data_IF_028267141063
#
_entry.id   IF_028267141063
#
_cell.length_a   1.000
_cell.length_b   1.000
_cell.length_c   1.000
_cell.angle_alpha   90.00
_cell.angle_beta   90.00
_cell.angle_gamma   90.00
#
_symmetry.space_group_name_H-M   'P 1'
#
loop_
_entity.id
_entity.type
_entity.pdbx_description
1 polymer ?
#
# COMPACT_ATOMS: atom_id res chain seq x y z
N UNK A 1 22.19 13.35 -12.48
CA UNK A 1 23.09 14.59 -11.91
C UNK A 1 22.25 16.23 -11.87
N UNK A 2 22.10 16.28 -10.76
CA UNK A 2 21.06 18.19 -10.94
C UNK A 2 21.48 18.80 -11.99
N UNK A 3 20.88 19.50 -12.26
CA UNK A 3 20.85 20.70 -13.90
C UNK A 3 21.40 19.93 -14.88
N UNK A 4 22.07 18.70 -15.17
CA UNK A 4 22.74 18.36 -16.17
C UNK A 4 21.93 16.48 -16.60
N UNK A 5 21.29 16.29 -15.32
CA UNK A 5 20.49 14.70 -16.42
C UNK A 5 19.01 15.31 -16.04
N UNK A 6 18.01 14.44 -16.59
CA UNK A 6 16.80 14.63 -16.06
C UNK A 6 16.61 14.06 -14.19
N UNK A 7 15.82 15.40 -13.96
CA UNK A 7 15.73 14.92 -12.28
C UNK A 7 14.55 13.89 -12.12
N UNK A 8 13.95 14.23 -10.74
CA UNK A 8 12.82 12.64 -10.45
C UNK A 8 11.64 13.69 -11.36
N UNK A 9 11.40 14.86 -11.07
CA UNK A 9 9.82 15.56 -11.73
C UNK A 9 9.53 15.58 -13.22
N UNK A 10 10.90 15.20 -13.42
CA UNK A 10 10.96 14.79 -15.52
C UNK A 10 10.77 13.82 -16.07
N UNK A 11 10.25 12.93 -15.03
CA UNK A 11 10.06 11.11 -15.29
C UNK A 11 8.93 10.63 -14.26
N UNK A 12 8.13 11.72 -13.73
CA UNK A 12 6.94 11.34 -12.52
C UNK A 12 6.00 10.64 -13.76
N UNK A 13 5.68 10.79 -14.88
CA UNK A 13 4.57 10.37 -15.83
C UNK A 13 5.17 8.67 -15.71
N UNK A 14 6.28 8.25 -15.67
CA UNK A 14 6.48 6.73 -15.50
C UNK A 14 6.29 6.02 -14.25
N UNK A 15 5.56 6.93 -12.92
CA UNK A 15 5.12 6.16 -12.37
C UNK A 15 3.44 5.54 -12.26
N UNK A 16 3.12 4.51 -12.06
CA UNK A 16 1.98 3.70 -11.90
C UNK A 16 0.79 4.80 -10.91
N UNK A 17 -0.52 5.39 -11.56
CA UNK A 17 -1.03 5.66 -11.03
C UNK A 17 -1.64 5.10 -9.31
N UNK A 18 -1.65 5.88 -8.61
CA UNK A 18 -2.24 5.45 -7.09
C UNK A 18 -3.35 4.59 -7.24
N UNK A 19 -3.71 3.61 -7.11
CA UNK A 19 -5.04 3.28 -6.53
C UNK A 19 -5.96 3.69 -5.75
N UNK A 20 -6.62 4.46 -5.94
CA UNK A 20 -7.44 4.54 -5.08
C UNK A 20 -8.68 4.85 -5.44
N UNK A 21 -9.66 4.01 -4.18
CA UNK A 21 -11.20 3.40 -4.12
C UNK A 21 -11.71 4.42 -3.74
N UNK A 22 -12.92 4.87 -4.66
CA UNK A 22 -13.38 6.01 -4.41
C UNK A 22 -14.73 5.51 -3.13
N UNK A 23 -15.18 6.83 -2.86
CA UNK A 23 -16.12 7.12 -1.57
C UNK A 23 -17.16 6.58 -1.33
N UNK A 24 -17.61 7.06 -2.30
CA UNK A 24 -18.55 6.27 -3.01
C UNK A 24 -19.21 4.73 -3.33
N UNK A 25 -17.85 4.09 -3.77
CA UNK A 25 -17.62 2.66 -4.31
C UNK A 25 -17.71 2.35 -2.70
N UNK A 26 -16.83 2.57 -1.83
CA UNK A 26 -16.77 2.01 -0.78
C UNK A 26 -17.99 2.20 0.18
N UNK A 27 -19.02 2.70 0.13
CA UNK A 27 -19.91 3.37 0.99
C UNK A 27 -21.23 2.60 0.25
N UNK A 28 -21.68 2.61 -1.32
CA UNK A 28 -22.75 1.93 -1.18
C UNK A 28 -22.92 0.95 -2.18
N UNK A 29 -21.91 0.69 -3.25
CA UNK A 29 -21.64 -0.22 -4.31
C UNK A 29 -20.08 -1.51 -3.97
N UNK A 30 -19.70 -2.01 -3.19
CA UNK A 30 -19.19 -2.93 -3.17
C UNK A 30 -18.65 -4.07 -3.88
N UNK A 31 -17.94 -4.56 -4.52
CA UNK A 31 -18.00 -5.53 -5.76
C UNK A 31 -16.57 -6.39 -5.59
N UNK A 32 -15.57 -5.95 -5.04
CA UNK A 32 -14.28 -6.55 -4.73
C UNK A 32 -14.03 -6.68 -3.12
N UNK A 33 -13.29 -8.07 -2.86
CA UNK A 33 -13.59 -7.75 -1.08
C UNK A 33 -12.31 -6.91 -0.77
N UNK A 34 -11.62 -5.95 -1.44
CA UNK A 34 -10.79 -4.77 -0.89
C UNK A 34 -11.92 -3.79 -0.50
N UNK A 35 -13.02 -3.76 -1.04
CA UNK A 35 -13.92 -2.35 -0.82
C UNK A 35 -14.93 -2.86 0.63
N UNK A 36 -14.77 -3.79 1.06
CA UNK A 36 -15.65 -4.31 2.11
C UNK A 36 -14.42 -4.12 3.45
N UNK A 37 -13.15 -4.29 3.50
CA UNK A 37 -11.98 -3.96 3.80
C UNK A 37 -11.70 -2.09 4.30
N UNK A 38 -11.52 -2.12 2.95
CA UNK A 38 -11.82 -0.24 2.75
C UNK A 38 -12.84 0.39 3.56
N UNK A 39 -13.87 -0.05 3.65
CA UNK A 39 -14.87 0.36 4.20
C UNK A 39 -15.30 0.50 6.08
N UNK A 40 -14.44 -1.57 6.45
CA UNK A 40 -14.23 -1.35 7.98
C UNK A 40 -13.03 -0.20 8.15
N UNK A 41 -12.14 0.02 7.59
CA UNK A 41 -10.97 0.96 8.41
C UNK A 41 -11.50 2.00 8.28
N UNK A 42 -12.03 2.94 7.42
CA UNK A 42 -12.06 4.24 6.86
C UNK A 42 -13.50 4.77 7.50
N UNK A 43 -14.69 3.92 7.14
CA UNK A 43 -15.83 4.84 7.73
C UNK A 43 -16.15 3.84 8.79
N UNK A 44 -16.07 2.82 8.79
CA UNK A 44 -17.00 2.18 10.35
C UNK A 44 -15.98 2.30 11.27
N UNK A 45 -14.47 2.33 11.29
CA UNK A 45 -13.45 2.47 12.91
C UNK A 45 -14.23 3.66 13.09
N UNK A 46 -14.28 4.83 12.23
CA UNK A 46 -14.05 6.57 12.73
C UNK A 46 -15.47 6.41 13.80
N UNK A 47 -16.45 5.55 12.80
CA UNK A 47 -18.22 5.67 13.21
C UNK A 47 -18.17 4.93 15.24
N UNK A 48 -17.67 3.31 14.67
CA UNK A 48 -17.73 2.67 16.02
C UNK A 48 -16.60 2.86 17.42
N UNK A 49 -15.62 3.56 16.68
CA UNK A 49 -14.52 3.47 17.26
C UNK A 49 -14.47 2.42 18.90
N UNK A 50 -14.51 1.43 18.09
CA UNK A 50 -14.10 -0.06 18.59
C UNK A 50 -12.78 -0.03 19.70
N UNK A 51 -11.68 0.41 19.91
CA UNK A 51 -11.01 0.26 20.65
C UNK A 51 -10.60 1.90 21.67
N UNK A 52 -11.95 2.87 21.78
CA UNK A 52 -12.03 3.80 22.38
C UNK A 52 -11.68 4.95 21.36
N UNK A 53 -12.26 6.14 22.09
CA UNK A 53 -12.63 7.49 21.49
C UNK A 53 -11.53 7.97 20.62
N UNK A 54 -10.23 8.22 21.05
CA UNK A 54 -8.68 8.11 20.48
C UNK A 54 -7.57 7.45 20.28
N UNK A 55 -8.78 6.05 20.22
CA UNK A 55 -7.72 5.57 19.30
C UNK A 55 -7.94 5.31 17.71
N UNK A 56 -6.11 5.52 17.16
CA UNK A 56 -6.51 5.52 15.66
C UNK A 56 -5.90 3.96 15.37
N UNK A 57 -6.33 3.81 13.81
CA UNK A 57 -6.23 2.49 13.18
C UNK A 57 -4.52 2.41 13.55
N UNK A 58 -4.22 0.83 14.42
CA UNK A 58 -3.01 0.71 14.12
C UNK A 58 -2.81 -0.15 12.78
N UNK A 59 -2.72 -0.54 11.95
CA UNK A 59 -2.39 -1.60 11.16
C UNK A 59 -1.56 -2.66 11.45
N UNK A 60 -0.49 -2.29 12.60
CA UNK A 60 0.74 -3.38 13.15
C UNK A 60 -0.01 -4.10 14.23
N UNK A 61 -1.28 -3.68 15.17
CA UNK A 61 -2.23 -3.96 15.91
C UNK A 61 -2.57 -5.32 15.42
N UNK A 62 -2.53 -6.86 15.92
CA UNK A 62 -3.36 -8.05 15.22
C UNK A 62 -4.73 -7.78 15.78
N UNK A 63 -5.25 -6.98 17.10
CA UNK A 63 -6.06 -7.02 17.47
C UNK A 63 -7.63 -5.89 16.66
N UNK A 64 -6.36 -5.01 16.12
CA UNK A 64 -7.26 -4.05 14.97
C UNK A 64 -7.51 -4.64 14.17
N UNK A 65 -6.78 -5.58 13.23
CA UNK A 65 -6.76 -5.85 11.88
C UNK A 65 -7.90 -7.08 12.35
N UNK A 66 -8.36 -7.69 13.14
CA UNK A 66 -9.21 -8.68 13.78
C UNK A 66 -10.20 -8.46 13.78
N UNK A 67 -10.34 -7.12 14.51
CA UNK A 67 -12.09 -6.35 13.99
C UNK A 67 -11.92 -5.82 12.65
N UNK A 68 -11.00 -5.40 12.15
CA UNK A 68 -11.21 -5.28 10.63
C UNK A 68 -11.64 -6.26 9.56
N UNK A 69 -10.95 -7.20 9.71
CA UNK A 69 -11.45 -8.34 9.62
C UNK A 69 -12.68 -9.18 9.87
N UNK A 70 -13.52 -8.98 10.50
CA UNK A 70 -14.71 -9.57 11.19
C UNK A 70 -16.09 -8.68 10.81
N UNK A 71 -15.55 -6.81 10.93
CA UNK A 71 -16.49 -6.83 10.30
C UNK A 71 -16.55 -6.55 8.78
N UNK A 72 -15.92 -6.86 8.20
CA UNK A 72 -15.48 -6.70 6.54
C UNK A 72 -15.82 -7.90 5.94
N UNK A 73 -16.19 -9.27 6.84
CA UNK A 73 -16.77 -10.25 6.38
C UNK A 73 -17.69 -10.21 6.55
N UNK A 74 -18.49 -9.78 7.48
CA UNK A 74 -19.75 -9.65 7.15
C UNK A 74 -20.54 -8.42 6.08
N UNK A 75 -19.93 -7.43 6.41
CA UNK A 75 -20.18 -7.02 4.88
C UNK A 75 -20.22 -7.37 3.77
N UNK A 76 -19.44 -8.50 3.49
CA UNK A 76 -18.99 -9.35 2.27
C UNK A 76 -19.95 -10.17 2.26
N UNK A 77 -20.38 -10.81 3.48
CA UNK A 77 -22.05 -11.75 2.91
C UNK A 77 -23.10 -10.89 2.47
N UNK A 78 -23.38 -9.51 3.20
CA UNK A 78 -24.53 -9.10 2.99
C UNK A 78 -24.45 -8.54 1.44
N UNK A 79 -23.23 -8.55 0.58
CA UNK A 79 -23.55 -7.94 -0.71
C UNK A 79 -23.03 -9.25 -1.98
N UNK A 80 -22.77 -10.83 -1.07
CA UNK A 80 -22.31 -12.13 -1.56
C UNK A 80 -20.83 -12.14 -1.82
N UNK A 81 -20.32 -11.01 -1.59
CA UNK A 81 -18.65 -11.03 -2.21
C UNK A 81 -17.83 -12.21 -1.43
N UNK A 82 -17.23 -12.92 -1.90
CA UNK A 82 -16.16 -13.63 -1.42
C UNK A 82 -14.65 -13.48 -1.11
N UNK A 83 -14.11 -14.06 -0.38
CA UNK A 83 -12.47 -14.04 -0.43
C UNK A 83 -11.91 -12.80 0.46
N UNK A 84 -12.99 -12.42 1.78
CA UNK A 84 -12.14 -11.82 2.51
C UNK A 84 -11.47 -12.67 3.28
N UNK A 85 -10.23 -12.37 3.46
CA UNK A 85 -8.91 -12.57 4.54
C UNK A 85 -8.45 -12.21 5.13
N UNK A 86 -7.69 -12.99 6.47
CA UNK A 86 -7.22 -12.06 7.55
C UNK A 86 -5.90 -11.12 6.21
N UNK A 87 -5.14 -11.93 6.01
CA UNK A 87 -4.31 -11.54 4.75
C UNK A 87 -4.54 -10.38 3.43
N UNK A 88 -5.43 -10.23 3.23
CA UNK A 88 -6.45 -9.39 2.44
C UNK A 88 -6.04 -8.12 2.92
N UNK A 89 -7.51 -8.08 4.53
CA UNK A 89 -7.09 -7.59 5.28
C UNK A 89 -6.03 -6.28 6.05
N UNK A 90 -4.94 -7.47 6.17
CA UNK A 90 -4.01 -6.62 6.64
C UNK A 90 -2.98 -6.13 5.31
N UNK A 91 -3.11 -6.37 4.12
CA UNK A 91 -2.84 -5.59 2.85
C UNK A 91 -3.37 -4.72 2.55
N UNK A 92 -4.77 -4.78 2.57
CA UNK A 92 -5.08 -3.20 1.95
C UNK A 92 -4.88 -2.35 3.22
N UNK A 93 -5.37 -2.66 4.81
CA UNK A 93 -4.67 -1.28 5.33
C UNK A 93 -3.73 -1.14 5.53
N UNK A 94 -2.10 -1.83 5.28
CA UNK A 94 -1.41 -1.29 5.26
C UNK A 94 -0.35 -0.73 4.09
N UNK A 95 -1.49 -1.15 2.91
CA UNK A 95 -0.87 -0.83 1.52
C UNK A 95 -0.06 -1.46 1.29
N UNK A 96 0.10 -3.12 1.15
CA UNK A 96 1.68 -3.86 1.59
C UNK A 96 1.76 -4.27 0.15
N UNK A 97 3.56 -3.67 0.25
CA UNK A 97 4.27 -3.95 -1.13
C UNK A 97 4.56 -5.07 -1.39
N UNK A 98 4.42 -6.01 -1.93
CA UNK A 98 5.42 -7.42 -1.86
C UNK A 98 6.55 -7.06 -2.13
N UNK A 99 7.71 -7.60 -1.16
CA UNK A 99 9.05 -7.75 -1.18
C UNK A 99 9.80 -9.08 -1.27
N UNK A 100 10.92 -9.30 -2.28
CA UNK A 100 11.81 -10.48 -1.98
C UNK A 100 13.32 -10.12 -2.12
N UNK A 101 14.39 -10.23 -0.84
CA UNK A 101 15.54 -10.21 -0.91
C UNK A 101 15.94 -9.85 -2.59
N UNK A 102 15.83 -10.70 -2.96
CA UNK A 102 16.52 -10.79 -4.56
C UNK A 102 16.44 -9.77 -5.49
N UNK A 103 15.24 -9.04 -5.37
CA UNK A 103 15.24 -7.89 -6.19
C UNK A 103 15.47 -6.49 -5.75
N UNK A 104 15.90 -6.74 -3.85
CA UNK A 104 16.26 -6.03 -3.69
C UNK A 104 17.91 -5.68 -3.93
N UNK A 105 18.72 -6.69 -4.33
CA UNK A 105 19.87 -7.02 -3.77
C UNK A 105 20.30 -6.31 -5.51
N UNK A 106 19.76 -6.85 -6.61
CA UNK A 106 19.90 -6.40 -7.73
C UNK A 106 19.73 -4.73 -8.23
N UNK A 107 18.56 -3.89 -7.44
CA UNK A 107 18.80 -2.79 -7.92
C UNK A 107 19.69 -2.27 -6.94
N UNK A 108 20.11 -2.62 -5.84
CA UNK A 108 21.14 -1.70 -5.35
C UNK A 108 22.28 -2.12 -5.51
N UNK A 109 22.94 -3.36 -6.29
CA UNK A 109 23.72 -3.36 -7.03
C UNK A 109 24.28 -3.07 -7.95
N UNK A 110 23.17 -2.61 -8.85
CA UNK A 110 22.95 -1.66 -9.86
C UNK A 110 23.51 0.04 -9.61
N UNK A 111 22.63 0.72 -8.36
CA UNK A 111 22.82 1.86 -7.88
C UNK A 111 24.42 1.95 -7.31
N UNK A 112 24.93 0.95 -6.49
CA UNK A 112 25.93 0.66 -5.75
C UNK A 112 27.49 0.76 -6.96
N UNK A 113 26.94 0.42 -7.99
CA UNK A 113 27.80 0.08 -9.08
C UNK A 113 28.09 1.57 -10.03
N UNK A 114 26.75 2.21 -9.83
CA UNK A 114 27.08 3.60 -11.01
C UNK A 114 27.49 4.35 -9.68
N UNK A 115 27.25 4.30 -8.46
CA UNK A 115 28.30 5.02 -7.36
C UNK A 115 29.50 4.94 -7.56
N UNK A 116 29.82 3.79 -7.41
CA UNK A 116 31.48 3.46 -7.54
C UNK A 116 32.09 4.29 -8.42
N UNK A 117 31.51 4.09 -10.14
CA UNK A 117 31.74 4.56 -11.09
C UNK A 117 32.54 6.05 -10.85
N UNK A 118 31.08 6.34 -10.72
CA UNK A 118 31.22 8.48 -10.49
C UNK A 118 31.91 8.89 -9.11
N UNK A 119 32.55 8.06 -8.18
CA UNK A 119 33.14 8.11 -6.95
C UNK A 119 34.63 8.29 -7.75
N UNK A 120 35.12 7.06 -8.07
CA UNK A 120 36.40 6.48 -8.33
C UNK A 120 37.46 6.89 -9.89
N UNK A 121 35.71 7.08 -10.85
CA UNK A 121 36.01 7.77 -12.05
C UNK A 121 37.08 6.10 -12.67
N UNK A 122 36.60 5.07 -12.49
CA UNK A 122 37.38 3.74 -12.87
C UNK A 122 36.85 3.27 -14.16
N UNK A 123 35.53 3.44 -14.42
CA UNK A 123 34.77 3.51 -15.69
C UNK A 123 33.76 5.00 -15.95
N UNK A 124 32.78 4.75 -17.44
CA UNK A 124 32.09 5.72 -17.44
C UNK A 124 30.71 5.51 -16.76
N UNK A 125 30.13 6.35 -16.08
CA UNK A 125 29.19 6.64 -15.50
C UNK A 125 27.77 6.91 -16.13
N UNK A 126 26.14 7.06 -15.56
CA UNK A 126 25.16 7.45 -16.36
C UNK A 126 25.15 8.33 -16.39
N UNK A 127 25.35 9.31 -17.34
CA UNK A 127 24.86 11.04 -17.06
C UNK A 127 23.11 11.77 -16.78
#
# INVERSE_FOLDING_TARGET
>A
IPRVSPCFECSIDLFPPQTKIQLCTIAETPRVPQHCVAYASEILWDRRKPFGRQCRLDGDNPDHISWIHSEASKRAEQFGIQGVTYKLAQGVVKNIIPAIASTNAIVAAGCVNEALKLVTDCAPYIK
#
